data_IF_119414356785
#
_entry.id   IF_119414356785
#
_cell.length_a   1.000
_cell.length_b   1.000
_cell.length_c   1.000
_cell.angle_alpha   90.00
_cell.angle_beta   90.00
_cell.angle_gamma   90.00
#
_symmetry.space_group_name_H-M   'P 1'
#
loop_
_entity.id
_entity.type
_entity.pdbx_description
1 polymer ?
#
# COMPACT_ATOMS: atom_id res chain seq x y z
N UNK A 1 -9.21 -38.04 29.10
CA UNK A 1 -8.81 -37.19 30.25
C UNK A 1 -8.38 -35.79 29.29
N UNK A 2 -9.04 -35.08 30.06
CA UNK A 2 -8.35 -33.50 29.85
C UNK A 2 -6.83 -33.64 30.03
N UNK A 3 -5.78 -32.75 29.06
CA UNK A 3 -5.09 -32.50 28.46
C UNK A 3 -3.87 -31.58 29.75
N UNK A 4 -3.22 -31.90 30.62
CA UNK A 4 -2.43 -31.50 31.48
C UNK A 4 -1.88 -29.70 31.09
N UNK A 5 -2.54 -28.97 31.26
CA UNK A 5 -2.14 -27.18 30.90
C UNK A 5 -0.48 -27.43 31.43
N UNK A 6 0.21 -28.28 32.26
CA UNK A 6 1.59 -28.31 32.29
C UNK A 6 2.56 -28.33 30.94
N UNK A 7 1.85 -28.74 30.20
CA UNK A 7 2.58 -29.31 28.95
C UNK A 7 3.01 -27.96 27.85
N UNK A 8 2.57 -26.79 28.10
CA UNK A 8 2.33 -25.68 27.31
C UNK A 8 3.97 -24.72 27.33
N UNK A 9 4.74 -25.78 26.47
CA UNK A 9 6.01 -24.61 26.66
C UNK A 9 5.52 -22.98 25.80
N UNK A 10 5.55 -21.64 27.24
CA UNK A 10 5.56 -20.73 27.32
C UNK A 10 6.72 -20.22 26.24
N UNK A 11 7.03 -19.86 25.19
CA UNK A 11 8.12 -19.20 24.36
C UNK A 11 8.10 -17.72 25.12
N UNK A 12 9.38 -17.42 25.90
CA UNK A 12 9.60 -16.43 26.02
C UNK A 12 9.29 -15.43 25.03
N UNK A 13 8.38 -14.01 24.72
CA UNK A 13 8.47 -13.29 23.44
C UNK A 13 9.90 -12.23 23.71
N UNK A 14 10.91 -12.82 22.95
CA UNK A 14 12.44 -11.99 23.00
C UNK A 14 12.37 -10.46 23.09
N UNK A 15 10.82 -10.09 22.46
CA UNK A 15 10.34 -8.67 22.00
C UNK A 15 10.16 -7.57 23.82
N UNK A 16 10.74 -7.10 23.88
CA UNK A 16 10.20 -6.25 25.13
C UNK A 16 9.27 -5.60 24.65
N UNK A 17 8.07 -5.27 25.65
CA UNK A 17 6.49 -4.96 25.29
C UNK A 17 7.12 -3.00 24.84
N UNK A 18 6.71 -3.05 23.48
CA UNK A 18 7.05 -1.33 23.16
C UNK A 18 6.20 -0.64 24.26
N UNK A 19 6.90 0.44 24.38
CA UNK A 19 6.54 1.71 25.47
C UNK A 19 5.54 2.59 24.33
N UNK A 20 4.11 2.38 24.03
CA UNK A 20 3.64 3.01 23.30
C UNK A 20 2.99 4.82 23.50
N UNK A 21 3.63 4.97 25.04
CA UNK A 21 4.15 6.67 25.10
C UNK A 21 5.57 6.89 24.72
N UNK A 22 6.53 5.98 25.31
CA UNK A 22 7.94 6.63 24.66
C UNK A 22 7.87 7.09 23.09
N UNK A 23 7.14 6.06 22.39
CA UNK A 23 7.27 6.12 20.80
C UNK A 23 6.82 7.16 20.57
N UNK A 24 5.27 7.62 20.90
CA UNK A 24 4.48 8.67 21.05
C UNK A 24 5.46 9.87 21.14
N UNK A 25 6.09 10.08 22.53
CA UNK A 25 6.91 11.08 22.27
C UNK A 25 7.75 11.05 21.41
N UNK A 26 8.61 10.28 21.37
CA UNK A 26 9.72 10.29 20.41
C UNK A 26 9.71 11.07 18.90
N UNK A 27 8.20 10.44 18.47
CA UNK A 27 7.85 10.92 17.01
C UNK A 27 7.11 11.94 17.02
N UNK A 28 6.64 12.88 17.89
CA UNK A 28 6.33 14.09 18.99
C UNK A 28 7.85 14.92 18.54
N UNK A 29 8.72 14.52 19.35
CA UNK A 29 10.08 15.20 19.42
C UNK A 29 10.97 15.35 17.80
N UNK A 30 10.80 14.43 17.23
CA UNK A 30 11.32 14.09 16.26
C UNK A 30 11.15 15.05 14.93
N UNK A 31 9.44 14.86 15.00
CA UNK A 31 8.91 16.17 13.99
C UNK A 31 8.95 17.69 14.34
N UNK A 32 9.39 17.79 15.69
CA UNK A 32 9.76 19.01 16.09
C UNK A 32 11.10 19.71 15.85
N UNK A 33 12.10 18.49 16.18
CA UNK A 33 13.26 18.76 15.02
C UNK A 33 13.39 18.55 14.18
N UNK A 34 12.80 18.08 13.04
CA UNK A 34 12.93 18.32 11.38
C UNK A 34 12.25 19.15 10.93
N UNK A 35 11.34 19.86 11.56
CA UNK A 35 10.62 21.38 11.61
C UNK A 35 12.11 22.18 11.47
N UNK A 36 12.96 21.94 12.53
CA UNK A 36 13.92 23.01 12.38
C UNK A 36 15.39 22.74 11.28
N UNK A 37 15.05 21.72 11.03
CA UNK A 37 16.67 21.23 10.12
C UNK A 37 15.70 21.68 8.48
N UNK A 38 15.07 21.02 7.92
CA UNK A 38 14.38 21.26 6.61
C UNK A 38 13.62 21.84 6.45
N UNK A 39 13.88 22.40 5.01
CA UNK A 39 13.23 23.11 4.34
C UNK A 39 11.75 23.15 3.99
N UNK A 40 11.46 22.01 3.36
CA UNK A 40 10.00 21.48 2.71
C UNK A 40 9.52 20.43 4.03
N UNK A 41 8.36 20.51 3.86
CA UNK A 41 7.67 19.72 4.89
C UNK A 41 6.37 19.59 3.71
N UNK A 42 6.25 17.86 3.33
CA UNK A 42 4.98 17.35 2.61
C UNK A 42 3.84 16.76 2.96
N UNK A 43 2.92 16.80 3.00
CA UNK A 43 1.93 15.82 3.35
C UNK A 43 1.69 14.86 2.22
N UNK A 44 1.57 13.97 2.37
CA UNK A 44 1.32 12.98 1.50
C UNK A 44 0.94 11.70 1.58
N UNK A 45 -0.48 11.36 0.93
CA UNK A 45 -1.37 9.98 0.86
C UNK A 45 -0.55 9.29 0.76
N UNK A 46 -0.82 7.32 0.90
CA UNK A 46 -0.56 6.64 0.19
C UNK A 46 -1.61 5.61 -0.23
N UNK A 47 -1.46 5.51 -1.78
CA UNK A 47 -3.06 4.46 -2.01
C UNK A 47 -2.36 2.87 -2.34
N UNK A 48 -2.81 2.02 -1.98
CA UNK A 48 -2.21 0.45 -2.43
C UNK A 48 -0.96 0.09 -1.10
N UNK A 49 -0.95 0.95 -0.20
CA UNK A 49 0.34 1.02 0.83
C UNK A 49 0.42 -0.46 0.88
N UNK A 50 2.49 -0.68 0.12
CA UNK A 50 3.15 -2.10 0.27
C UNK A 50 4.67 -1.46 0.67
N UNK A 51 4.83 -2.11 1.90
CA UNK A 51 6.24 -2.02 2.97
C UNK A 51 7.62 -1.95 1.62
N UNK A 52 7.02 -2.73 0.81
CA UNK A 52 8.44 -2.48 -0.21
C UNK A 52 8.39 -1.60 -0.55
N UNK A 53 7.58 -1.35 -1.31
CA UNK A 53 7.38 0.35 -2.23
C UNK A 53 7.78 1.39 -1.04
N UNK A 54 7.13 1.95 0.15
CA UNK A 54 8.04 2.60 0.99
C UNK A 54 9.32 2.18 1.21
N UNK A 55 9.88 0.90 1.62
CA UNK A 55 11.02 1.03 1.71
C UNK A 55 11.96 1.84 0.47
N UNK A 56 11.71 1.55 -0.97
CA UNK A 56 12.47 1.75 -2.03
C UNK A 56 12.27 3.47 -2.08
N UNK A 57 10.80 4.09 -1.59
CA UNK A 57 11.06 5.22 -1.50
C UNK A 57 12.26 6.02 -0.06
N UNK A 58 12.14 5.35 0.75
CA UNK A 58 12.85 5.76 2.04
C UNK A 58 14.11 5.72 1.48
N UNK A 59 14.61 4.43 0.54
CA UNK A 59 16.16 4.45 0.05
C UNK A 59 16.00 5.35 -0.71
N UNK A 60 15.83 5.88 -1.71
CA UNK A 60 15.64 7.21 -2.96
C UNK A 60 15.88 8.55 -2.00
N UNK A 61 15.08 8.55 -0.86
CA UNK A 61 15.02 9.67 -0.08
C UNK A 61 16.04 9.32 1.48
N UNK A 62 16.98 8.86 1.05
CA UNK A 62 17.97 8.93 2.47
C UNK A 62 18.28 9.87 3.03
N UNK A 63 18.72 10.85 1.94
CA UNK A 63 18.37 12.47 3.13
C UNK A 63 17.68 13.01 3.51
N UNK A 64 16.28 12.85 3.42
CA UNK A 64 15.27 13.06 3.75
C UNK A 64 14.50 12.19 5.38
N UNK A 65 13.89 12.73 5.72
CA UNK A 65 12.69 12.15 6.90
C UNK A 65 11.46 12.04 6.52
N UNK A 66 11.20 10.81 6.77
CA UNK A 66 10.05 10.03 6.03
C UNK A 66 9.21 9.53 7.33
N UNK A 67 7.88 10.00 7.80
CA UNK A 67 7.14 9.76 8.94
C UNK A 67 6.01 9.24 8.20
N UNK A 68 5.73 7.85 8.92
CA UNK A 68 4.56 7.35 8.92
C UNK A 68 3.80 7.01 10.24
N UNK A 69 2.84 7.59 10.85
CA UNK A 69 2.24 7.50 11.87
C UNK A 69 1.23 8.01 12.40
N UNK A 70 0.64 8.13 13.68
CA UNK A 70 -0.18 8.35 14.14
C UNK A 70 -0.21 9.84 13.92
N UNK A 71 -1.45 10.01 12.98
CA UNK A 71 -2.03 11.16 12.72
C UNK A 71 -2.49 12.23 13.40
N UNK A 72 -2.87 12.28 14.55
CA UNK A 72 -3.17 12.59 15.38
C UNK A 72 -2.13 13.51 16.83
N UNK A 73 -1.13 12.21 16.47
CA UNK A 73 0.15 13.13 17.27
C UNK A 73 1.10 13.94 16.27
N UNK A 74 1.08 13.27 14.90
CA UNK A 74 1.83 14.19 14.02
C UNK A 74 0.56 16.13 14.10
N UNK A 75 -0.47 15.89 14.12
CA UNK A 75 -1.24 17.06 14.04
C UNK A 75 -0.61 17.87 15.17
N UNK A 76 -0.62 16.85 16.42
CA UNK A 76 -0.49 18.12 17.38
C UNK A 76 1.14 18.13 17.87
N UNK A 77 1.84 17.48 17.13
CA UNK A 77 3.43 17.85 17.06
C UNK A 77 3.11 19.25 15.85
N UNK A 78 2.49 19.75 14.77
CA UNK A 78 2.48 20.39 14.68
C UNK A 78 1.55 21.73 14.29
N UNK A 79 1.25 21.72 15.60
CA UNK A 79 0.03 22.37 15.78
C UNK A 79 -1.53 22.53 15.15
N UNK A 80 -2.12 22.25 16.30
CA UNK A 80 -3.76 22.18 15.57
C UNK A 80 -4.06 24.28 15.44
N UNK A 81 -3.70 24.96 16.27
CA UNK A 81 -4.06 26.37 15.90
C UNK A 81 -3.03 27.49 15.81
N UNK A 82 -3.09 28.84 15.63
CA UNK A 82 -2.15 29.44 15.37
C UNK A 82 -1.15 29.79 17.02
N UNK A 83 -1.81 29.66 17.74
CA UNK A 83 -1.10 30.06 19.62
C UNK A 83 -0.22 28.51 19.36
N UNK A 84 -0.57 27.46 19.13
CA UNK A 84 0.52 26.13 19.57
C UNK A 84 1.31 25.82 18.34
N UNK A 85 1.23 26.45 17.03
CA UNK A 85 1.74 26.05 15.72
C UNK A 85 3.68 25.74 16.30
N UNK A 86 3.94 24.80 16.10
CA UNK A 86 5.69 24.96 15.68
C UNK A 86 6.45 25.48 14.91
N UNK A 87 5.91 25.98 13.90
CA UNK A 87 6.81 27.00 12.85
C UNK A 87 5.53 27.73 12.08
N UNK A 88 5.95 29.06 12.01
CA UNK A 88 4.28 29.95 11.10
C UNK A 88 4.02 29.42 10.00
N UNK A 89 2.67 29.32 10.36
CA UNK A 89 1.48 28.89 9.24
C UNK A 89 1.20 27.25 9.02
N UNK A 90 2.24 26.51 9.82
CA UNK A 90 1.82 25.48 9.70
C UNK A 90 0.93 24.35 10.06
N UNK A 91 0.05 25.08 11.08
CA UNK A 91 -1.30 24.64 11.27
C UNK A 91 -2.18 24.78 10.11
N UNK A 92 -2.11 25.02 8.93
CA UNK A 92 -2.97 24.85 7.89
C UNK A 92 -2.58 23.95 7.45
N UNK A 93 -1.16 22.92 7.79
CA UNK A 93 -1.42 22.09 6.98
C UNK A 93 -1.60 20.50 7.59
N UNK A 94 -2.01 20.77 8.78
CA UNK A 94 -2.87 20.17 9.62
C UNK A 94 -3.99 19.14 9.55
N UNK A 95 -5.22 20.17 8.45
CA UNK A 95 -6.69 19.49 7.79
C UNK A 95 -6.14 18.47 7.07
N UNK A 96 -5.01 18.45 6.66
CA UNK A 96 -4.93 16.97 5.60
C UNK A 96 -4.24 15.97 6.55
N UNK A 97 -3.85 15.89 7.42
CA UNK A 97 -3.34 14.51 8.29
C UNK A 97 -4.88 13.70 8.26
N UNK A 98 -5.58 13.56 7.63
CA UNK A 98 -6.36 12.67 7.84
C UNK A 98 -6.32 11.48 6.67
N UNK A 99 -7.02 10.14 7.32
CA UNK A 99 -6.55 8.81 6.58
C UNK A 99 -5.12 7.82 6.39
N UNK A 100 -4.97 7.34 5.52
CA UNK A 100 -3.32 6.96 5.35
C UNK A 100 -2.39 7.98 5.24
N UNK A 101 -2.08 8.78 5.89
CA UNK A 101 -1.41 9.95 5.62
C UNK A 101 0.19 9.86 6.33
N UNK A 102 1.11 10.79 5.88
CA UNK A 102 2.55 10.73 6.51
C UNK A 102 2.91 12.26 5.81
N UNK A 103 4.08 12.14 6.87
CA UNK A 103 5.36 13.52 6.56
C UNK A 103 6.26 13.19 5.95
N UNK A 104 6.63 14.11 4.99
CA UNK A 104 8.37 13.85 4.32
C UNK A 104 8.54 15.22 4.70
N UNK A 105 9.39 15.29 5.36
CA UNK A 105 10.80 16.79 5.93
C UNK A 105 12.07 16.33 4.76
N UNK A 106 12.50 17.40 4.08
CA UNK A 106 13.14 17.25 2.82
C UNK A 106 13.82 18.89 2.50
N UNK A 107 15.00 18.69 2.26
CA UNK A 107 15.95 19.65 1.26
C UNK A 107 15.70 20.13 -0.25
N UNK A 108 15.14 19.12 -0.75
CA UNK A 108 15.09 19.00 -1.78
C UNK A 108 14.13 19.95 -2.59
N UNK A 109 14.22 20.11 -3.80
CA UNK A 109 13.44 21.06 -4.29
C UNK A 109 11.72 20.52 -4.33
N UNK A 110 10.97 21.22 -4.02
CA UNK A 110 9.50 20.97 -4.09
C UNK A 110 9.20 20.44 -5.28
N UNK A 111 9.40 20.64 -6.74
CA UNK A 111 8.87 20.27 -7.74
C UNK A 111 9.76 18.94 -8.29
N UNK A 112 11.02 18.73 -7.74
CA UNK A 112 11.92 17.82 -8.09
C UNK A 112 10.88 16.60 -7.19
N UNK A 113 10.78 16.57 -6.10
CA UNK A 113 9.63 15.80 -5.01
C UNK A 113 8.50 15.27 -5.76
N UNK A 114 7.46 16.78 -6.82
CA UNK A 114 6.57 16.04 -7.30
C UNK A 114 6.75 15.54 -8.34
N UNK A 115 7.77 15.56 -9.12
CA UNK A 115 8.23 14.83 -9.83
C UNK A 115 8.60 13.40 -10.32
N UNK A 116 8.92 13.14 -8.88
CA UNK A 116 9.57 11.76 -8.54
C UNK A 116 8.21 11.09 -8.27
N UNK A 117 7.55 11.81 -7.35
CA UNK A 117 6.18 10.58 -7.02
C UNK A 117 5.03 10.52 -8.12
N UNK A 118 4.98 11.38 -9.32
CA UNK A 118 4.07 11.47 -10.16
C UNK A 118 4.56 10.08 -11.44
N UNK A 119 6.02 10.02 -11.30
CA UNK A 119 6.49 8.91 -11.75
C UNK A 119 6.43 7.69 -11.27
N UNK A 120 6.87 7.63 -9.89
CA UNK A 120 6.41 6.47 -8.89
C UNK A 120 5.69 5.87 -8.66
N UNK A 121 4.83 5.23 -9.70
CA UNK A 121 3.40 4.08 -9.89
C UNK A 121 4.00 2.67 -10.30
N UNK A 122 4.66 1.85 -9.37
CA UNK A 122 4.81 0.41 -9.61
C UNK A 122 3.74 -0.31 -9.58
N UNK A 123 3.37 -1.28 -10.10
CA UNK A 123 1.78 -1.99 -10.63
C UNK A 123 2.47 -3.12 -9.80
N UNK A 124 1.20 -3.38 -8.69
CA UNK A 124 1.15 -4.61 -7.87
C UNK A 124 -0.31 -5.40 -7.97
N UNK A 125 -0.71 -6.06 -7.17
CA UNK A 125 -1.40 -6.68 -6.79
C UNK A 125 -3.14 -5.99 -6.22
N UNK A 126 -4.24 -6.01 -7.05
CA UNK A 126 -5.30 -5.88 -5.94
C UNK A 126 -5.19 -6.17 -4.07
N UNK A 127 -6.17 -5.71 -3.80
CA UNK A 127 -6.56 -5.77 -2.52
C UNK A 127 -7.48 -5.74 -2.21
N UNK A 128 -8.41 -7.24 -1.02
CA UNK A 128 -9.60 -7.34 -1.41
C UNK A 128 -10.21 -5.96 -0.55
N UNK A 129 -11.40 -5.77 -1.05
CA UNK A 129 -12.34 -4.41 -1.04
C UNK A 129 -11.84 -3.44 -1.91
N UNK A 130 -11.21 -3.31 -3.00
CA UNK A 130 -10.35 -2.34 -4.17
C UNK A 130 -11.73 -3.32 -5.37
N UNK A 131 -11.50 -1.73 -5.99
CA UNK A 131 -12.44 -2.07 -7.53
C UNK A 131 -11.65 -2.42 -8.31
N UNK A 132 -12.33 -3.74 -9.07
CA UNK A 132 -11.55 -4.52 -10.58
C UNK A 132 -11.60 -3.20 -11.63
N UNK A 133 -9.93 -3.32 -12.16
CA UNK A 133 -10.09 -2.04 -13.42
C UNK A 133 -10.38 -2.60 -14.41
N UNK A 134 -10.03 -4.15 -14.04
CA UNK A 134 -10.18 -4.84 -15.33
C UNK A 134 -10.88 -6.47 -14.77
N UNK A 135 -11.83 -7.15 -16.22
CA UNK A 135 -12.80 -8.29 -15.79
C UNK A 135 -11.33 -9.03 -16.30
N UNK A 136 -11.09 -10.44 -15.23
CA UNK A 136 -10.15 -11.69 -15.30
C UNK A 136 -10.93 -12.96 -15.26
N UNK A 137 -10.46 -13.79 -16.23
CA UNK A 137 -11.04 -15.17 -16.63
C UNK A 137 -10.10 -16.50 -16.71
N UNK A 138 -10.08 -17.11 -16.28
CA UNK A 138 -9.44 -18.33 -16.08
C UNK A 138 -9.97 -19.21 -17.76
N UNK A 139 -9.21 -19.67 -18.93
CA UNK A 139 -9.25 -20.64 -20.16
C UNK A 139 -9.67 -21.92 -19.06
N UNK A 140 -11.00 -22.75 -19.99
CA UNK A 140 -11.17 -24.01 -20.19
C UNK A 140 -9.94 -25.01 -20.16
N UNK A 141 -10.20 -26.35 -19.85
CA UNK A 141 -9.09 -26.97 -20.03
C UNK A 141 -8.45 -27.44 -19.41
N UNK A 142 -6.64 -27.11 -19.62
CA UNK A 142 -5.19 -26.64 -19.51
C UNK A 142 -5.18 -25.62 -18.87
N UNK A 143 -4.63 -25.58 -17.29
CA UNK A 143 -4.51 -24.66 -16.65
C UNK A 143 -2.83 -23.58 -16.96
N UNK A 144 -2.95 -22.81 -17.09
CA UNK A 144 -1.53 -22.58 -17.49
C UNK A 144 -1.03 -21.18 -16.01
N UNK A 145 -0.09 -21.09 -16.00
CA UNK A 145 0.75 -20.15 -14.52
C UNK A 145 -0.01 -17.92 -14.87
N UNK A 146 -0.15 -18.15 -16.05
CA UNK A 146 -0.69 -16.77 -16.43
C UNK A 146 -2.37 -16.78 -16.89
N UNK A 147 -2.76 -17.87 -16.64
CA UNK A 147 -4.39 -18.48 -17.03
C UNK A 147 -4.72 -17.59 -18.14
N UNK A 148 -4.11 -17.45 -19.45
CA UNK A 148 -4.62 -17.26 -21.13
C UNK A 148 -3.79 -15.74 -21.23
N UNK A 149 -3.46 -14.81 -20.10
CA UNK A 149 -2.88 -13.67 -20.14
C UNK A 149 -1.56 -13.46 -21.00
N UNK A 150 -0.63 -14.34 -21.48
CA UNK A 150 0.17 -14.62 -22.47
C UNK A 150 -0.24 -15.71 -23.54
N UNK A 151 0.26 -16.01 -24.61
CA UNK A 151 0.42 -17.25 -25.51
C UNK A 151 0.78 -18.40 -24.91
N UNK A 152 -0.54 -19.04 -25.53
CA UNK A 152 -0.44 -21.04 -24.73
C UNK A 152 1.35 -21.46 -24.79
N UNK A 153 1.61 -20.60 -26.13
CA UNK A 153 3.28 -21.38 -26.68
C UNK A 153 4.13 -21.30 -25.78
N UNK A 154 4.07 -20.01 -24.89
CA UNK A 154 5.20 -18.89 -23.83
C UNK A 154 4.70 -19.14 -22.56
N UNK A 155 3.65 -20.19 -22.16
CA UNK A 155 2.95 -20.13 -20.99
C UNK A 155 3.46 -21.63 -20.58
N UNK A 156 3.70 -21.58 -19.27
CA UNK A 156 4.41 -22.72 -18.21
C UNK A 156 2.67 -23.51 -17.96
N UNK A 157 2.26 -24.65 -18.22
CA UNK A 157 1.15 -25.77 -17.36
C UNK A 157 1.10 -25.58 -15.31
N UNK A 158 0.21 -24.41 -15.07
CA UNK A 158 0.77 -24.27 -13.61
C UNK A 158 1.22 -25.83 -12.64
N UNK A 159 1.88 -25.94 -11.79
CA UNK A 159 2.26 -26.56 -10.84
C UNK A 159 1.20 -27.43 -10.52
N UNK A 160 1.10 -29.34 -10.06
CA UNK A 160 -0.52 -29.81 -9.74
C UNK A 160 -0.25 -29.39 -7.94
N UNK A 161 0.97 -28.86 -7.63
CA UNK A 161 0.94 -28.85 -6.09
C UNK A 161 -0.22 -27.33 -5.87
N UNK A 162 -0.12 -26.49 -6.66
CA UNK A 162 -1.32 -25.46 -6.59
C UNK A 162 -2.70 -26.22 -6.64
N UNK A 163 -3.10 -26.96 -7.22
CA UNK A 163 -4.42 -27.63 -7.36
C UNK A 163 -5.41 -27.64 -6.19
N UNK A 164 -4.97 -28.16 -5.00
CA UNK A 164 -5.93 -28.14 -4.18
C UNK A 164 -5.99 -26.47 -3.35
N UNK A 165 -5.39 -25.35 -3.70
CA UNK A 165 -5.41 -24.24 -3.47
C UNK A 165 -6.12 -23.33 -4.10
N UNK A 166 -6.14 -24.02 -5.74
CA UNK A 166 -7.66 -23.37 -6.47
C UNK A 166 -8.86 -23.69 -5.96
N UNK A 167 -8.58 -25.11 -5.74
CA UNK A 167 -10.21 -26.10 -5.28
C UNK A 167 -10.44 -25.17 -4.18
N UNK A 168 -9.79 -25.03 -3.11
CA UNK A 168 -10.33 -24.04 -2.00
C UNK A 168 -10.66 -22.87 -2.11
N UNK A 169 -10.35 -22.15 -3.09
CA UNK A 169 -10.53 -20.85 -3.74
C UNK A 169 -11.96 -21.00 -4.97
N UNK A 170 -12.61 -21.99 -4.57
CA UNK A 170 -13.94 -22.35 -5.32
C UNK A 170 -13.97 -22.43 -6.91
N UNK A 171 -12.17 -22.44 -7.29
CA UNK A 171 -12.09 -23.09 -8.66
C UNK A 171 -12.40 -24.31 -9.39
N UNK A 172 -13.13 -24.87 -10.25
CA UNK A 172 -13.47 -26.44 -10.30
C UNK A 172 -12.27 -26.85 -10.84
N UNK A 173 -11.66 -27.45 -10.42
CA UNK A 173 -10.13 -27.85 -10.88
C UNK A 173 -10.13 -29.47 -10.16
N UNK A 174 -9.73 -30.09 -11.67
CA UNK A 174 -9.05 -31.52 -11.23
C UNK A 174 -7.72 -32.12 -12.00
N UNK A 175 -7.18 -32.71 -11.23
CA UNK A 175 -5.95 -33.39 -11.50
C UNK A 175 -6.24 -34.39 -12.86
N UNK A 176 -5.34 -33.92 -14.08
CA UNK A 176 -5.72 -35.58 -14.82
C UNK A 176 -4.61 -35.61 -15.66
N UNK A 177 -3.55 -37.06 -15.28
CA UNK A 177 -1.90 -36.97 -15.65
C UNK A 177 -1.20 -36.10 -14.90
N UNK A 178 -1.43 -35.47 -13.97
CA UNK A 178 -0.33 -35.02 -13.29
C UNK A 178 -0.49 -33.56 -13.56
N UNK A 179 -1.46 -32.62 -14.43
CA UNK A 179 -1.79 -31.95 -15.04
C UNK A 179 -2.83 -30.92 -14.27
N UNK A 180 -2.60 -29.95 -14.03
CA UNK A 180 -3.98 -29.15 -13.18
C UNK A 180 -5.08 -28.79 -14.92
N UNK A 181 -6.43 -29.47 -14.63
CA UNK A 181 -7.65 -29.21 -15.65
C UNK A 181 -8.31 -28.49 -15.18
N UNK A 182 -9.53 -27.36 -15.83
CA UNK A 182 -10.62 -26.72 -15.09
C UNK A 182 -10.99 -27.30 -16.02
N UNK A 183 -12.46 -28.09 -15.27
CA UNK A 183 -13.21 -28.59 -15.55
C UNK A 183 -15.11 -27.43 -15.63
N UNK A 184 -15.16 -27.24 -16.52
CA UNK A 184 -17.01 -26.23 -16.65
C UNK A 184 -17.74 -27.11 -16.96
N UNK A 185 -19.24 -26.37 -16.48
CA UNK A 185 -20.30 -27.12 -17.28
C UNK A 185 -20.44 -27.06 -18.49
N UNK A 186 -20.94 -27.88 -18.90
CA UNK A 186 -21.43 -27.70 -21.02
C UNK A 186 -21.82 -26.06 -20.84
N UNK A 187 -21.20 -25.70 -21.85
CA UNK A 187 -21.39 -24.03 -22.27
C UNK A 187 -20.36 -22.75 -21.79
N UNK A 188 -19.39 -23.07 -20.86
CA UNK A 188 -18.92 -22.54 -20.28
C UNK A 188 -17.44 -22.54 -20.69
N UNK A 189 -16.82 -21.28 -21.86
CA UNK A 189 -15.91 -21.31 -21.89
C UNK A 189 -14.60 -20.95 -20.92
N UNK A 190 -14.75 -20.08 -20.17
CA UNK A 190 -13.68 -19.69 -19.26
C UNK A 190 -14.23 -19.71 -17.80
N UNK A 191 -13.76 -19.62 -16.37
CA UNK A 191 -13.92 -19.52 -15.15
C UNK A 191 -13.93 -17.88 -14.74
N UNK A 192 -14.88 -17.30 -14.89
CA UNK A 192 -14.90 -15.47 -14.50
C UNK A 192 -14.99 -15.43 -13.05
N UNK A 193 -13.46 -15.28 -12.52
CA UNK A 193 -12.74 -14.37 -11.34
C UNK A 193 -13.15 -13.30 -11.04
N UNK A 194 -13.32 -12.09 -11.54
CA UNK A 194 -13.94 -11.09 -11.69
C UNK A 194 -14.54 -10.49 -12.64
N UNK A 195 -15.36 -8.85 -12.52
CA UNK A 195 -15.38 -8.51 -13.51
C UNK A 195 -14.88 -6.72 -13.25
N UNK A 196 -14.73 -5.96 -14.59
CA UNK A 196 -14.51 -4.58 -14.36
C UNK A 196 -15.29 -4.12 -13.33
N UNK A 197 -15.11 -3.00 -12.34
CA UNK A 197 -15.74 -2.68 -11.63
C UNK A 197 -16.55 -3.27 -10.22
N UNK A 198 -16.48 -4.55 -10.18
CA UNK A 198 -16.41 -5.12 -9.14
C UNK A 198 -15.43 -5.20 -8.08
N UNK A 199 -15.82 -4.84 -7.27
CA UNK A 199 -15.61 -5.04 -5.40
C UNK A 199 -14.63 -5.91 -4.85
N UNK A 200 -13.59 -6.63 -5.15
CA UNK A 200 -12.80 -7.37 -5.09
C UNK A 200 -12.77 -8.22 -3.80
N UNK A 201 -13.27 -9.28 -3.52
CA UNK A 201 -13.17 -9.86 -2.63
C UNK A 201 -12.05 -10.89 -2.49
N UNK A 202 -11.58 -11.35 -0.98
CA UNK A 202 -10.40 -12.04 -0.57
C UNK A 202 -9.73 -12.89 -1.47
N UNK A 203 -10.85 -13.74 -2.34
CA UNK A 203 -10.59 -15.04 -3.26
C UNK A 203 -10.63 -14.48 -4.25
N UNK A 204 -10.51 -13.61 -4.88
CA UNK A 204 -10.59 -13.26 -5.69
C UNK A 204 -9.11 -12.51 -6.31
N UNK A 205 -8.85 -11.60 -5.17
CA UNK A 205 -7.33 -11.25 -5.01
C UNK A 205 -6.19 -12.35 -5.03
N UNK A 206 -6.70 -13.23 -3.91
CA UNK A 206 -5.71 -14.51 -4.02
C UNK A 206 -5.43 -15.05 -5.51
N UNK A 207 -6.56 -15.63 -6.05
CA UNK A 207 -6.45 -15.93 -7.40
C UNK A 207 -6.08 -15.01 -8.12
N UNK A 208 -6.16 -13.46 -8.85
CA UNK A 208 -5.44 -12.56 -9.70
C UNK A 208 -4.03 -12.90 -9.46
N UNK A 209 -3.39 -13.23 -8.19
CA UNK A 209 -1.84 -12.87 -7.52
C UNK A 209 -1.22 -14.69 -7.92
N UNK A 210 -2.21 -15.08 -8.01
CA UNK A 210 -1.30 -16.58 -8.13
C UNK A 210 -1.48 -17.10 -9.36
N UNK A 211 -2.18 -16.67 -10.66
CA UNK A 211 -2.04 -15.88 -11.98
C UNK A 211 -1.48 -14.90 -11.93
N UNK A 212 -0.52 -14.07 -11.33
CA UNK A 212 0.79 -12.94 -12.06
C UNK A 212 0.05 -11.88 -12.17
N UNK A 213 -1.70 -11.68 -11.97
CA UNK A 213 -2.40 -10.61 -12.55
C UNK A 213 -2.20 -9.14 -11.27
N UNK A 214 -1.63 -8.35 -12.28
CA UNK A 214 -1.20 -7.27 -11.73
C UNK A 214 -2.45 -6.32 -12.20
N UNK A 215 -3.34 -5.48 -10.55
CA UNK A 215 -4.95 -4.65 -11.05
C UNK A 215 -4.51 -3.19 -10.49
N UNK A 216 -3.42 -3.27 -9.55
CA UNK A 216 -3.71 -2.38 -8.75
C UNK A 216 -2.03 -1.55 -9.37
N UNK A 217 -2.24 -0.12 -8.72
CA UNK A 217 -0.63 1.27 -8.53
C UNK A 217 -0.34 1.26 -7.28
N UNK A 218 0.67 1.10 -6.89
CA UNK A 218 0.95 1.60 -5.55
C UNK A 218 1.38 3.18 -5.97
N UNK A 219 0.88 4.12 -5.08
CA UNK A 219 0.79 5.49 -5.52
C UNK A 219 0.93 6.70 -3.95
N UNK A 220 1.83 7.44 -4.62
CA UNK A 220 1.93 8.53 -3.29
C UNK A 220 1.52 10.22 -3.80
N UNK A 221 0.42 10.45 -3.42
CA UNK A 221 -0.33 11.54 -3.42
C UNK A 221 0.60 12.60 -2.47
N UNK A 222 1.06 13.63 -2.48
CA UNK A 222 1.34 14.86 -2.18
C UNK A 222 -0.24 15.96 -2.13
N UNK A 223 -0.74 16.13 -0.92
CA UNK A 223 -1.42 16.94 -0.34
C UNK A 223 -1.19 18.59 -0.16
N UNK A 224 -0.25 18.58 0.35
CA UNK A 224 0.22 19.93 0.55
C UNK A 224 1.91 19.93 1.41
N UNK A 225 2.14 21.20 0.84
CA UNK A 225 3.83 21.71 1.20
C UNK A 225 3.51 22.62 1.61
N UNK A 226 4.70 22.67 2.84
CA UNK A 226 4.95 24.36 3.77
C UNK A 226 6.33 24.21 3.36
N UNK A 227 6.72 25.20 3.12
CA UNK A 227 8.20 26.18 2.80
C UNK A 227 8.58 26.56 3.89
N UNK A 228 9.55 26.64 4.88
CA UNK A 228 9.97 27.12 5.80
C UNK A 228 10.85 28.60 4.99
N UNK A 229 11.32 28.83 4.07
CA UNK A 229 11.82 30.17 3.49
C UNK A 229 10.67 31.03 3.42
N UNK A 230 9.95 30.49 3.07
CA UNK A 230 8.30 31.80 2.82
C UNK A 230 7.20 31.39 3.90
N UNK A 231 7.82 30.27 4.98
CA UNK A 231 6.16 29.80 5.42
C UNK A 231 4.66 29.81 4.83
N UNK A 232 4.79 29.53 3.73
CA UNK A 232 3.84 29.13 3.16
C UNK A 232 3.17 28.07 2.47
N UNK A 233 2.19 27.87 2.61
CA UNK A 233 1.38 26.25 2.46
C UNK A 233 1.05 26.56 0.99
N UNK A 234 1.19 25.59 0.01
CA UNK A 234 0.97 25.37 -1.05
C UNK A 234 0.33 24.16 -0.90
N UNK A 235 -1.11 24.18 -1.14
CA UNK A 235 -2.23 22.79 -1.88
C UNK A 235 -1.69 22.17 -3.08
N UNK A 236 -1.63 20.75 -2.95
CA UNK A 236 -1.31 20.26 -4.02
C UNK A 236 -2.47 19.23 -4.28
N UNK A 237 -3.45 19.28 -4.55
CA UNK A 237 -4.59 18.56 -5.12
C UNK A 237 -4.65 18.62 -6.64
N UNK A 238 -3.96 16.84 -6.82
CA UNK A 238 -3.92 16.21 -8.70
C UNK A 238 -2.91 17.09 -9.24
N UNK A 239 -1.79 16.96 -8.90
CA UNK A 239 -0.98 17.36 -9.50
C UNK A 239 -0.86 19.37 -10.12
N UNK A 240 -1.61 19.75 -9.53
CA UNK A 240 -1.93 21.44 -9.77
C UNK A 240 -1.60 22.39 -8.24
N UNK A 241 -0.96 22.79 -8.11
CA UNK A 241 -0.08 23.77 -7.47
C UNK A 241 -1.44 25.06 -6.71
N UNK A 242 -1.90 25.27 -6.19
CA UNK A 242 -2.72 25.78 -6.11
C UNK A 242 -2.08 26.88 -4.87
N UNK A 243 -1.96 28.03 -4.48
CA UNK A 243 -1.30 28.73 -3.72
C UNK A 243 -2.55 29.57 -2.52
N UNK A 244 -3.05 29.40 -1.77
CA UNK A 244 -3.87 30.02 -0.50
C UNK A 244 -2.93 31.14 0.19
N UNK A 245 -3.84 32.16 -0.40
CA UNK A 245 -3.33 33.28 0.03
C UNK A 245 -3.42 33.68 1.75
#
# INVERSE_FOLDING_TARGET
MPRSKRARVVHESKTTKKDHKEQTRRLYANIRECLEEYDHMFVFAVDNMRNTYLKDVRAEFADSRLFFGKTKVMSVALGNNPETEAAPNVHRVTPYLAGAVGLLFTNRAAESVSEYFENFRPQDFARAGTVATRSFSIPSGLVYQHAGEIPVEQDEPISHTIEPALRKLGVPTRLVKGKVMLELTEGSDSYRVCREGETLDSRQTTLMKMFGVTSSEFKVDLKACWSRSTNEVKILENGAMEVEA
#
